data_IF_535866652073
#
_entry.id   IF_535866652073
#
_cell.length_a   1.000
_cell.length_b   1.000
_cell.length_c   1.000
_cell.angle_alpha   90.00
_cell.angle_beta   90.00
_cell.angle_gamma   90.00
#
_symmetry.space_group_name_H-M   'P 1'
#
loop_
_entity.id
_entity.type
_entity.pdbx_description
1 polymer ?
#
# COMPACT_ATOMS: atom_id res chain seq x y z
N UNK A 1 7.97 -19.63 73.67
CA UNK A 1 7.44 -20.97 74.51
C UNK A 1 7.50 -22.33 72.97
N UNK A 2 7.00 -22.43 72.16
CA UNK A 2 7.20 -23.14 71.14
C UNK A 2 8.64 -23.38 70.54
N UNK A 3 9.60 -22.53 70.15
CA UNK A 3 10.83 -22.67 69.69
C UNK A 3 11.73 -23.10 70.84
N UNK A 4 11.78 -22.74 72.11
CA UNK A 4 12.85 -23.41 72.95
C UNK A 4 12.00 -24.84 73.06
N UNK A 5 10.62 -25.63 73.68
CA UNK A 5 10.55 -26.83 73.27
C UNK A 5 11.13 -27.64 72.09
N UNK A 6 11.58 -26.98 70.59
CA UNK A 6 12.01 -27.98 69.63
C UNK A 6 12.99 -27.77 69.45
N UNK A 7 13.34 -26.79 70.33
CA UNK A 7 15.17 -26.92 70.49
C UNK A 7 15.75 -27.65 71.49
N UNK A 8 14.90 -28.17 72.83
CA UNK A 8 14.91 -29.18 73.68
C UNK A 8 14.79 -30.64 72.88
N UNK A 9 13.97 -30.33 71.93
CA UNK A 9 13.33 -31.82 71.55
C UNK A 9 14.51 -32.29 70.52
N UNK A 10 15.08 -31.25 69.91
CA UNK A 10 15.88 -31.55 69.22
C UNK A 10 17.51 -32.16 69.64
N UNK A 11 17.58 -31.23 70.76
CA UNK A 11 18.59 -31.99 71.78
C UNK A 11 18.51 -33.17 72.49
N UNK A 12 17.25 -33.63 72.66
CA UNK A 12 17.06 -34.98 73.41
C UNK A 12 16.95 -36.14 72.08
N UNK A 13 16.71 -35.72 71.08
CA UNK A 13 16.94 -36.78 70.03
C UNK A 13 18.17 -37.11 69.78
N UNK A 14 19.37 -36.17 69.62
CA UNK A 14 20.75 -35.81 69.04
C UNK A 14 21.33 -36.45 69.84
N UNK A 15 21.18 -36.13 71.21
CA UNK A 15 22.17 -36.52 72.53
C UNK A 15 21.45 -37.78 72.74
N UNK A 16 20.42 -38.82 72.44
CA UNK A 16 19.93 -39.89 72.79
C UNK A 16 20.82 -40.52 71.39
N UNK A 17 21.05 -40.73 70.16
CA UNK A 17 21.25 -40.99 69.07
C UNK A 17 22.71 -40.94 69.65
N UNK A 18 23.18 -40.05 70.21
CA UNK A 18 24.63 -39.63 70.30
C UNK A 18 25.14 -41.03 71.33
N UNK A 19 24.56 -41.21 72.71
CA UNK A 19 24.98 -41.90 73.33
C UNK A 19 24.39 -43.60 72.99
N UNK A 20 23.92 -43.32 72.03
CA UNK A 20 23.82 -45.00 71.99
C UNK A 20 24.58 -45.43 70.88
N UNK A 21 25.21 -44.47 70.24
CA UNK A 21 26.36 -45.09 68.95
C UNK A 21 27.62 -44.82 70.06
N UNK A 22 27.47 -43.96 70.53
CA UNK A 22 29.03 -44.25 71.54
C UNK A 22 29.31 -45.37 72.52
N UNK A 23 28.23 -46.09 73.13
CA UNK A 23 28.39 -47.43 73.30
C UNK A 23 28.42 -48.29 72.55
N UNK A 24 27.70 -48.03 71.50
CA UNK A 24 27.92 -49.37 70.88
C UNK A 24 29.58 -49.75 70.23
N UNK A 25 30.29 -47.78 70.17
CA UNK A 25 31.28 -48.36 69.63
C UNK A 25 32.23 -48.57 70.64
N UNK A 26 32.43 -48.03 71.96
CA UNK A 26 33.17 -48.18 73.21
C UNK A 26 32.91 -50.04 73.75
N UNK A 27 32.04 -50.75 73.19
CA UNK A 27 31.15 -52.28 73.45
C UNK A 27 31.74 -52.94 72.40
N UNK A 28 31.58 -52.96 70.95
CA UNK A 28 31.83 -53.81 69.85
C UNK A 28 32.85 -53.28 68.84
N UNK A 29 32.31 -51.79 68.16
CA UNK A 29 32.97 -51.46 66.99
C UNK A 29 34.43 -50.81 67.20
N UNK A 30 34.46 -50.49 68.24
CA UNK A 30 36.30 -49.72 68.46
C UNK A 30 36.77 -48.79 67.62
N UNK A 31 35.73 -48.37 67.00
CA UNK A 31 36.01 -46.66 65.71
C UNK A 31 36.45 -45.78 66.41
N UNK A 32 37.77 -45.04 65.47
CA UNK A 32 37.98 -44.02 66.18
C UNK A 32 37.41 -42.99 64.81
N UNK A 33 36.97 -42.41 66.27
CA UNK A 33 36.12 -40.43 66.03
C UNK A 33 37.08 -39.90 64.77
N UNK A 34 36.34 -39.90 63.49
CA UNK A 34 37.07 -38.79 62.64
C UNK A 34 36.75 -37.37 63.08
N UNK A 35 37.98 -36.34 62.75
CA UNK A 35 37.68 -35.16 63.23
C UNK A 35 36.98 -34.40 62.34
N UNK A 36 36.76 -33.16 62.70
CA UNK A 36 35.33 -32.43 61.99
C UNK A 36 35.61 -32.14 60.47
N UNK A 37 37.07 -31.38 60.41
CA UNK A 37 37.81 -31.75 58.92
C UNK A 37 37.52 -32.08 58.25
N UNK A 38 37.58 -33.80 58.45
CA UNK A 38 38.04 -34.80 57.77
C UNK A 38 36.84 -34.88 57.49
N UNK A 39 35.34 -34.72 57.54
CA UNK A 39 34.01 -34.92 57.01
C UNK A 39 34.15 -34.43 56.09
N UNK A 40 33.36 -35.33 54.73
CA UNK A 40 32.85 -34.89 53.76
C UNK A 40 31.95 -33.71 53.82
N UNK A 41 32.18 -32.71 53.24
CA UNK A 41 30.99 -31.49 53.08
C UNK A 41 29.79 -31.57 52.64
N UNK A 42 28.46 -31.79 53.67
CA UNK A 42 27.18 -32.00 52.95
C UNK A 42 26.83 -30.77 52.39
N UNK A 43 26.40 -30.77 51.18
CA UNK A 43 25.46 -29.66 50.31
C UNK A 43 24.21 -29.58 49.87
N UNK A 44 24.03 -28.62 50.99
CA UNK A 44 21.92 -28.21 50.33
C UNK A 44 21.78 -27.95 49.34
N UNK A 45 20.71 -28.63 49.04
CA UNK A 45 20.04 -29.03 47.70
C UNK A 45 18.94 -27.04 47.97
N UNK A 46 19.32 -26.72 46.96
CA UNK A 46 18.42 -25.26 46.83
C UNK A 46 16.85 -25.96 45.85
N UNK A 47 15.72 -25.91 46.51
CA UNK A 47 14.45 -26.43 45.89
C UNK A 47 13.82 -25.41 45.97
N UNK A 48 14.44 -24.41 45.86
CA UNK A 48 13.31 -23.12 45.25
C UNK A 48 14.09 -22.33 44.59
N UNK A 49 13.32 -21.59 43.59
CA UNK A 49 13.99 -20.40 42.77
C UNK A 49 12.96 -19.48 42.96
N UNK A 50 13.36 -17.58 43.13
CA UNK A 50 12.59 -16.95 43.41
C UNK A 50 11.34 -17.04 41.55
N UNK A 51 10.49 -16.12 42.40
CA UNK A 51 9.49 -15.91 40.79
C UNK A 51 9.91 -14.76 40.73
N UNK A 52 9.91 -14.53 39.66
CA UNK A 52 10.17 -12.99 38.79
C UNK A 52 8.64 -12.46 38.58
N UNK A 53 8.37 -11.03 38.92
CA UNK A 53 7.60 -10.36 38.47
C UNK A 53 6.96 -10.14 37.25
N UNK A 54 5.76 -10.67 36.45
CA UNK A 54 5.77 -10.75 35.24
C UNK A 54 4.10 -9.47 35.09
N UNK A 55 4.89 -8.15 34.40
CA UNK A 55 3.58 -7.43 34.59
C UNK A 55 2.61 -7.64 33.60
N UNK A 56 2.74 -8.59 32.53
CA UNK A 56 1.71 -9.19 31.66
C UNK A 56 0.85 -10.58 32.20
N UNK A 57 0.95 -10.58 33.92
CA UNK A 57 -0.46 -11.60 34.20
C UNK A 57 -1.32 -11.65 33.91
N UNK A 58 -1.77 -12.60 33.10
CA UNK A 58 -3.26 -12.94 32.82
C UNK A 58 -4.19 -12.84 34.33
N UNK A 59 -4.15 -13.20 35.54
CA UNK A 59 -4.40 -13.68 36.69
C UNK A 59 -4.31 -11.94 37.46
N UNK A 60 -4.03 -11.31 36.91
CA UNK A 60 -3.93 -10.02 37.96
C UNK A 60 -4.22 -8.71 36.86
N UNK A 61 -4.09 -8.39 35.40
CA UNK A 61 -3.83 -7.47 34.84
C UNK A 61 -5.42 -7.56 33.96
N UNK A 62 -5.65 -8.89 33.98
CA UNK A 62 -7.19 -9.58 32.53
C UNK A 62 -6.75 -9.45 31.57
N UNK A 63 -7.69 -9.77 30.69
CA UNK A 63 -7.96 -9.67 29.38
C UNK A 63 -6.96 -8.08 28.64
N UNK A 64 -6.30 -8.09 28.12
CA UNK A 64 -5.74 -7.26 26.91
C UNK A 64 -6.61 -6.25 26.07
N UNK A 65 -6.95 -5.08 27.04
CA UNK A 65 -7.65 -4.45 26.08
C UNK A 65 -7.69 -3.42 24.92
N UNK A 66 -5.92 -3.46 24.53
CA UNK A 66 -5.54 -3.01 23.74
C UNK A 66 -4.83 -4.06 22.53
N UNK A 67 -5.51 -5.42 22.30
CA UNK A 67 -5.15 -6.15 21.92
C UNK A 67 -5.05 -5.93 20.15
N UNK A 68 -6.20 -5.32 20.10
CA UNK A 68 -6.61 -4.70 18.61
C UNK A 68 -5.56 -3.31 18.41
N UNK A 69 -4.67 -2.95 19.07
CA UNK A 69 -4.35 -1.40 18.93
C UNK A 69 -2.80 -2.29 18.14
N UNK A 70 -2.71 -1.73 17.22
CA UNK A 70 -0.96 -2.09 16.01
C UNK A 70 -0.41 -1.10 16.45
N UNK A 71 0.73 -1.34 17.19
CA UNK A 71 2.46 -0.53 17.57
C UNK A 71 2.71 0.56 16.72
N UNK A 72 3.26 1.72 17.33
CA UNK A 72 3.33 2.58 16.07
C UNK A 72 4.72 2.34 15.40
N UNK A 73 5.75 1.58 16.13
CA UNK A 73 6.78 1.20 15.32
C UNK A 73 6.08 0.23 13.81
N UNK A 74 5.34 -0.83 13.93
CA UNK A 74 4.67 -1.20 12.97
C UNK A 74 3.78 -0.54 11.95
N UNK A 75 3.51 0.53 12.58
CA UNK A 75 2.60 1.38 11.74
C UNK A 75 3.84 2.16 10.75
N UNK A 76 4.83 2.92 11.88
CA UNK A 76 5.94 3.66 11.11
C UNK A 76 6.51 2.69 9.92
N UNK A 77 6.65 1.53 9.77
CA UNK A 77 7.41 0.91 8.91
C UNK A 77 6.45 0.20 7.78
N UNK A 78 5.23 0.01 7.95
CA UNK A 78 3.95 -0.16 7.38
C UNK A 78 4.17 1.68 6.42
N UNK A 79 3.99 2.53 6.65
CA UNK A 79 4.03 3.84 5.89
C UNK A 79 5.34 3.94 5.00
N UNK A 80 6.49 3.69 5.88
CA UNK A 80 7.97 3.60 5.18
C UNK A 80 7.77 2.72 4.05
N UNK A 81 7.20 1.39 4.05
CA UNK A 81 7.25 0.43 3.21
C UNK A 81 6.00 1.01 1.95
N UNK A 82 4.73 1.36 2.28
CA UNK A 82 4.04 2.17 1.23
C UNK A 82 4.89 2.72 0.61
N UNK A 83 5.15 3.70 0.80
CA UNK A 83 5.82 5.13 0.36
C UNK A 83 6.99 4.48 -0.75
N UNK A 84 7.83 3.63 -0.38
CA UNK A 84 8.94 3.11 -1.62
C UNK A 84 7.97 2.56 -2.33
N UNK A 85 7.17 1.53 -1.92
CA UNK A 85 6.28 0.60 -2.82
C UNK A 85 6.04 1.84 -3.66
N UNK A 86 5.43 2.82 -4.00
CA UNK A 86 4.46 3.91 -4.21
C UNK A 86 5.82 4.63 -5.87
N UNK A 87 6.70 4.82 -4.93
CA UNK A 87 7.85 5.23 -5.60
C UNK A 87 8.51 4.60 -6.73
N UNK A 88 8.88 3.04 -6.36
CA UNK A 88 9.37 2.32 -7.28
C UNK A 88 8.25 2.30 -8.48
N UNK A 89 6.60 1.65 -8.32
CA UNK A 89 5.52 2.22 -9.17
C UNK A 89 5.78 3.67 -10.02
N UNK A 90 5.27 4.75 -9.34
CA UNK A 90 5.95 5.32 -10.35
C UNK A 90 7.06 5.51 -11.22
N UNK A 91 8.02 5.17 -11.06
CA UNK A 91 9.38 5.37 -11.90
C UNK A 91 9.06 4.30 -12.77
N UNK A 92 8.90 3.10 -12.58
CA UNK A 92 8.43 1.16 -13.70
C UNK A 92 7.27 2.65 -14.77
N UNK A 93 5.67 3.31 -13.73
CA UNK A 93 4.81 3.76 -14.90
C UNK A 93 5.56 4.97 -15.48
N UNK A 94 6.60 5.89 -15.00
CA UNK A 94 7.20 6.62 -15.74
C UNK A 94 7.80 6.00 -17.10
N UNK A 95 8.63 4.92 -16.76
CA UNK A 95 9.79 4.58 -17.54
C UNK A 95 8.58 3.81 -19.08
N UNK A 96 7.46 3.54 -18.49
CA UNK A 96 6.65 2.32 -19.73
C UNK A 96 5.95 3.54 -20.37
N UNK A 97 5.61 4.66 -19.67
CA UNK A 97 4.53 5.65 -20.29
C UNK A 97 5.63 6.41 -21.25
N UNK A 98 6.75 6.61 -21.08
CA UNK A 98 8.02 7.34 -22.15
C UNK A 98 8.46 6.37 -23.41
N UNK A 99 8.50 4.82 -22.83
CA UNK A 99 8.61 4.14 -24.14
C UNK A 99 7.66 4.11 -24.81
N UNK A 100 6.45 3.95 -24.57
CA UNK A 100 5.25 4.03 -25.00
C UNK A 100 5.58 5.34 -25.84
N UNK A 101 5.47 6.26 -25.41
CA UNK A 101 5.69 7.38 -26.10
C UNK A 101 6.44 7.93 -27.42
N UNK A 102 8.12 6.81 -27.09
CA UNK A 102 8.73 6.81 -27.71
C UNK A 102 8.22 5.77 -29.30
N UNK A 103 7.80 4.72 -28.65
CA UNK A 103 7.58 4.11 -29.99
C UNK A 103 6.31 4.47 -30.77
N UNK A 104 5.59 5.33 -30.48
CA UNK A 104 4.23 5.73 -30.88
C UNK A 104 4.48 7.29 -31.44
N UNK A 105 5.85 7.81 -31.41
CA UNK A 105 6.45 8.57 -32.18
C UNK A 105 7.62 7.88 -33.11
N UNK A 106 7.72 6.75 -33.00
CA UNK A 106 8.45 6.30 -34.17
C UNK A 106 7.42 5.70 -35.15
N UNK A 107 6.68 4.95 -34.82
CA UNK A 107 5.16 4.30 -35.41
C UNK A 107 4.34 5.61 -36.20
N UNK A 108 4.17 6.35 -35.45
CA UNK A 108 3.59 7.75 -36.31
C UNK A 108 4.74 8.30 -37.34
N UNK A 109 6.40 8.08 -37.42
CA UNK A 109 6.78 8.40 -38.58
C UNK A 109 7.47 7.68 -39.12
N UNK A 110 6.86 6.17 -39.30
CA UNK A 110 7.15 5.17 -40.30
C UNK A 110 6.05 5.51 -41.19
N UNK A 111 4.58 5.79 -41.10
CA UNK A 111 3.18 5.80 -41.23
C UNK A 111 3.12 4.41 -42.10
N UNK A 112 2.85 3.05 -41.15
CA UNK A 112 3.05 1.77 -41.40
C UNK A 112 1.63 2.03 -42.17
N UNK A 113 0.41 2.82 -41.67
CA UNK A 113 -0.59 2.44 -42.71
C UNK A 113 -0.92 2.96 -44.21
N UNK A 114 0.84 3.05 -44.44
CA UNK A 114 0.48 2.84 -45.56
C UNK A 114 0.98 2.05 -46.72
N UNK A 115 1.63 1.15 -45.80
CA UNK A 115 1.98 -0.41 -46.20
C UNK A 115 0.42 -1.47 -46.66
N UNK A 116 -0.18 -1.16 -45.39
CA UNK A 116 -1.52 -1.46 -45.66
C UNK A 116 -2.43 -1.09 -47.02
N UNK A 117 -2.33 0.31 -46.82
CA UNK A 117 -2.90 0.74 -48.01
C UNK A 117 -3.16 -0.01 -49.44
N UNK A 118 -1.41 -0.50 -49.71
CA UNK A 118 -1.11 -0.67 -50.77
C UNK A 118 -1.29 -2.12 -51.41
N UNK A 119 -1.94 -3.29 -50.20
CA UNK A 119 -2.40 -4.67 -50.55
C UNK A 119 -3.96 -4.32 -51.46
N UNK A 120 -4.34 -3.27 -50.60
CA UNK A 120 -6.24 -3.48 -50.49
C UNK A 120 -6.63 -2.33 -50.58
N UNK A 121 -6.83 -1.52 -51.97
CA UNK A 121 -6.93 -0.02 -52.11
C UNK A 121 -8.35 -0.52 -52.22
N UNK A 122 -9.55 -1.53 -52.36
CA UNK A 122 -10.32 -1.67 -52.52
C UNK A 122 -11.66 -2.32 -51.42
N UNK A 123 -10.64 -2.50 -50.24
CA UNK A 123 -11.65 -2.68 -48.93
C UNK A 123 -11.09 -1.97 -47.73
N UNK A 124 -11.69 -1.60 -46.47
CA UNK A 124 -11.04 -0.84 -45.01
C UNK A 124 -10.23 -1.92 -44.33
N UNK A 125 -9.08 -1.04 -44.07
CA UNK A 125 -7.83 -1.90 -43.75
C UNK A 125 -8.34 -2.61 -42.24
N UNK A 126 -7.64 -4.20 -41.99
CA UNK A 126 -8.01 -4.70 -40.86
C UNK A 126 -8.02 -4.46 -39.72
N UNK A 127 -7.24 -3.94 -39.03
CA UNK A 127 -6.67 -2.85 -38.22
C UNK A 127 -7.78 -1.76 -37.72
N UNK A 128 -8.64 -1.07 -39.20
CA UNK A 128 -9.76 -0.35 -38.89
C UNK A 128 -10.87 -1.09 -38.20
N UNK A 129 -10.94 -1.66 -38.84
CA UNK A 129 -12.49 -3.18 -39.00
C UNK A 129 -12.38 -3.72 -37.69
N UNK A 130 -11.09 -4.02 -37.13
CA UNK A 130 -10.86 -4.72 -35.53
C UNK A 130 -11.65 -3.72 -34.79
N UNK A 131 -11.33 -2.21 -34.74
CA UNK A 131 -11.37 -1.02 -33.91
C UNK A 131 -13.29 -0.53 -33.78
N UNK A 132 -13.65 -0.77 -35.30
CA UNK A 132 -15.24 -0.73 -35.31
C UNK A 132 -15.72 -1.59 -34.61
N UNK A 133 -15.29 -2.93 -34.91
CA UNK A 133 -16.09 -4.29 -34.73
C UNK A 133 -15.82 -3.84 -32.89
N UNK A 134 -15.09 -3.53 -31.99
CA UNK A 134 -14.64 -3.28 -30.54
C UNK A 134 -15.91 -1.89 -30.42
N UNK A 135 -15.79 -1.23 -31.11
CA UNK A 135 -16.51 -0.01 -30.77
C UNK A 135 -17.82 0.01 -31.08
N UNK A 136 -18.91 -0.61 -32.27
CA UNK A 136 -20.09 -1.09 -32.42
C UNK A 136 -20.44 -2.37 -31.07
N UNK A 137 -19.26 -3.18 -30.96
CA UNK A 137 -19.83 -3.88 -29.72
C UNK A 137 -20.47 -3.48 -28.21
N UNK A 138 -20.10 -2.32 -28.49
CA UNK A 138 -20.56 -1.27 -27.64
C UNK A 138 -21.55 0.03 -28.42
N UNK A 139 -22.48 -0.17 -28.45
CA UNK A 139 -23.83 0.39 -29.17
C UNK A 139 -24.05 1.78 -28.53
N UNK A 140 -23.67 1.62 -27.41
CA UNK A 140 -24.27 2.42 -26.00
C UNK A 140 -23.01 3.53 -25.63
N UNK A 141 -21.64 3.36 -25.91
CA UNK A 141 -20.52 4.01 -26.03
C UNK A 141 -20.44 5.22 -25.66
N UNK A 142 -21.23 5.98 -26.94
CA UNK A 142 -21.39 7.57 -26.74
C UNK A 142 -22.69 7.92 -26.14
N UNK A 143 -23.47 7.55 -25.70
CA UNK A 143 -24.32 7.78 -24.55
C UNK A 143 -24.15 7.73 -23.25
N UNK A 144 -23.20 6.54 -22.60
CA UNK A 144 -22.54 6.68 -21.59
C UNK A 144 -21.54 7.62 -21.25
N UNK A 145 -20.53 7.69 -22.65
CA UNK A 145 -19.60 9.12 -22.40
C UNK A 145 -20.18 9.95 -22.28
N UNK A 146 -21.57 10.52 -22.74
CA UNK A 146 -22.09 11.83 -22.82
C UNK A 146 -22.48 11.73 -21.00
N UNK A 147 -23.05 10.88 -20.64
CA UNK A 147 -23.40 10.49 -19.18
C UNK A 147 -22.45 10.86 -18.52
N UNK A 148 -21.64 10.16 -18.34
CA UNK A 148 -20.36 10.75 -17.82
C UNK A 148 -19.83 11.99 -17.63
N UNK A 149 -19.63 12.61 -18.94
CA UNK A 149 -19.28 13.90 -18.89
C UNK A 149 -20.06 14.75 -18.36
N UNK A 150 -21.40 14.83 -18.72
CA UNK A 150 -22.86 15.45 -17.64
C UNK A 150 -22.49 15.43 -15.97
N UNK A 151 -22.12 14.10 -15.48
CA UNK A 151 -22.03 13.55 -14.22
C UNK A 151 -20.74 14.50 -13.73
N UNK A 152 -19.59 14.28 -14.53
CA UNK A 152 -18.59 14.99 -13.90
C UNK A 152 -18.77 16.58 -14.25
N UNK A 153 -19.64 16.93 -14.91
CA UNK A 153 -19.73 18.81 -14.94
C UNK A 153 -21.12 19.04 -13.64
N UNK A 154 -21.34 18.13 -12.94
CA UNK A 154 -22.60 18.19 -11.88
C UNK A 154 -21.70 18.11 -10.59
N UNK A 155 -20.55 17.16 -10.75
CA UNK A 155 -20.00 16.73 -9.50
C UNK A 155 -18.67 18.13 -9.37
N UNK A 156 -18.19 18.92 -10.61
CA UNK A 156 -17.79 20.08 -10.63
C UNK A 156 -18.48 21.39 -10.19
N UNK A 157 -19.23 21.00 -10.65
CA UNK A 157 -20.14 22.53 -9.80
C UNK A 157 -20.16 22.14 -8.49
N UNK A 158 -20.65 21.24 -8.10
CA UNK A 158 -20.94 20.69 -6.73
C UNK A 158 -20.10 21.01 -5.91
N UNK A 159 -18.82 20.93 -6.01
CA UNK A 159 -17.41 21.21 -5.05
C UNK A 159 -17.53 22.45 -5.48
N UNK A 160 -17.31 23.36 -6.71
CA UNK A 160 -17.46 24.72 -6.68
C UNK A 160 -18.54 25.58 -5.79
N UNK A 161 -19.29 25.30 -5.84
CA UNK A 161 -20.52 25.72 -4.54
C UNK A 161 -19.78 26.11 -3.54
N UNK A 162 -19.89 24.49 -2.73
CA UNK A 162 -18.93 24.05 -1.46
C UNK A 162 -17.99 24.58 -1.35
N UNK A 163 -17.03 24.94 -2.29
CA UNK A 163 -16.11 25.50 -2.08
C UNK A 163 -16.10 27.23 -1.57
N UNK A 164 -17.66 27.74 -2.54
CA UNK A 164 -17.90 28.95 -2.05
C UNK A 164 -18.92 29.46 -1.00
N UNK A 165 -19.27 28.28 -0.33
CA UNK A 165 -19.99 28.55 0.55
C UNK A 165 -18.89 28.48 1.94
N UNK A 166 -18.12 27.18 1.81
CA UNK A 166 -16.32 28.09 2.89
C UNK A 166 -15.93 29.12 2.88
N UNK A 167 -15.59 29.56 1.61
CA UNK A 167 -15.18 30.85 1.72
C UNK A 167 -16.24 32.13 2.15
N UNK A 168 -17.09 32.04 1.87
CA UNK A 168 -18.28 33.20 2.28
C UNK A 168 -18.12 32.89 4.00
N UNK A 169 -18.12 31.85 5.01
CA UNK A 169 -17.77 31.53 5.99
C UNK A 169 -17.07 31.77 6.69
N UNK A 170 -15.59 31.61 5.99
CA UNK A 170 -14.38 32.04 5.98
C UNK A 170 -13.84 33.77 6.42
N UNK A 171 -15.10 34.07 5.46
CA UNK A 171 -14.80 35.92 5.11
C UNK A 171 -15.97 36.37 6.60
N UNK A 172 -17.14 35.42 6.37
CA UNK A 172 -17.57 36.02 7.49
C UNK A 172 -16.68 36.04 9.24
N UNK A 173 -16.32 34.73 9.64
CA UNK A 173 -15.39 35.11 10.61
C UNK A 173 -14.02 35.90 10.62
N UNK A 174 -13.62 35.94 9.47
CA UNK A 174 -12.72 37.13 9.52
C UNK A 174 -13.32 38.84 9.87
N UNK A 175 -14.04 38.87 9.52
CA UNK A 175 -14.95 40.28 9.40
C UNK A 175 -15.56 39.94 11.33
N UNK A 176 -15.78 39.59 11.38
CA UNK A 176 -16.28 39.00 12.61
C UNK A 176 -14.43 38.79 13.86
N UNK A 177 -13.84 38.62 13.45
CA UNK A 177 -12.15 38.98 14.06
C UNK A 177 -11.67 40.03 14.22
N UNK A 178 -12.12 40.88 12.93
CA UNK A 178 -11.36 42.15 12.72
C UNK A 178 -12.42 43.18 13.02
N UNK A 179 -13.89 43.14 14.01
CA UNK A 179 -14.86 43.67 14.55
C UNK A 179 -14.61 43.60 16.05
N UNK A 180 -13.63 42.34 16.19
CA UNK A 180 -13.75 42.01 17.92
C UNK A 180 -12.42 42.72 18.20
N UNK A 181 -11.14 42.86 17.13
CA UNK A 181 -9.82 43.67 17.61
C UNK A 181 -9.71 45.22 17.58
N UNK A 182 -11.33 45.59 16.82
CA UNK A 182 -11.65 47.10 17.38
C UNK A 182 -11.69 47.17 18.30
N UNK A 183 -12.97 46.22 19.22
CA UNK A 183 -13.35 46.77 20.56
C UNK A 183 -12.48 46.02 21.39
N UNK A 184 -11.76 45.00 21.24
CA UNK A 184 -11.04 44.25 22.66
C UNK A 184 -9.76 44.37 22.54
N UNK A 185 -8.75 44.91 21.35
CA UNK A 185 -7.79 44.43 20.92
C UNK A 185 -7.50 43.42 20.47
N UNK A 186 -5.95 43.08 20.03
CA UNK A 186 -5.96 41.72 19.25
C UNK A 186 -5.83 40.77 20.10
N UNK A 187 -6.01 39.39 19.56
CA UNK A 187 -5.56 38.21 20.42
C UNK A 187 -4.84 37.74 19.27
N UNK A 188 -4.42 36.39 19.87
CA UNK A 188 -3.43 35.29 19.28
C UNK A 188 -4.78 34.74 18.53
N UNK A 189 -4.53 34.44 17.10
CA UNK A 189 -5.57 34.13 16.00
C UNK A 189 -5.62 32.50 16.59
N UNK A 190 -6.65 31.98 16.05
CA UNK A 190 -6.68 30.54 16.99
C UNK A 190 -6.05 29.36 15.56
N UNK A 191 -5.17 28.33 16.07
CA UNK A 191 -4.81 27.30 15.21
C UNK A 191 -5.37 26.83 14.25
N UNK A 192 -6.78 26.62 14.85
CA UNK A 192 -8.03 25.70 13.87
C UNK A 192 -7.89 26.68 12.99
N UNK A 193 -8.36 28.26 12.57
CA UNK A 193 -8.98 28.77 12.04
C UNK A 193 -7.77 28.70 11.27
N UNK A 194 -6.54 29.13 11.31
CA UNK A 194 -5.37 29.22 10.33
C UNK A 194 -4.87 27.36 9.76
N UNK A 195 -5.50 26.62 10.08
CA UNK A 195 -5.30 25.08 9.45
C UNK A 195 -6.34 25.38 8.55
N UNK A 196 -7.56 25.66 8.78
CA UNK A 196 -8.62 25.63 7.41
C UNK A 196 -8.58 26.32 6.41
N UNK A 197 -8.13 27.59 6.97
CA UNK A 197 -7.47 28.38 5.36
C UNK A 197 -6.61 27.95 4.30
N UNK A 198 -5.64 26.97 5.32
CA UNK A 198 -4.32 26.24 4.72
C UNK A 198 -5.25 25.16 3.88
N UNK A 199 -5.88 24.59 4.11
CA UNK A 199 -6.66 23.52 3.96
C UNK A 199 -7.85 24.06 2.52
N UNK A 200 -8.33 24.89 3.02
CA UNK A 200 -8.92 25.78 2.11
C UNK A 200 -8.83 26.10 0.68
N UNK A 201 -7.30 26.72 1.06
CA UNK A 201 -6.84 26.83 -0.36
C UNK A 201 -5.90 25.90 -0.76
N UNK A 202 -5.96 24.60 -0.45
CA UNK A 202 -5.41 23.44 -0.66
C UNK A 202 -6.25 22.79 -2.36
N UNK A 203 -7.11 22.72 -1.49
CA UNK A 203 -8.79 22.32 -2.11
C UNK A 203 -8.86 23.90 -3.19
N UNK A 204 -9.02 24.79 -3.46
CA UNK A 204 -8.96 25.81 -4.42
C UNK A 204 -7.84 25.84 -5.84
N UNK A 205 -6.67 25.30 -5.00
CA UNK A 205 -5.23 25.41 -5.79
C UNK A 205 -5.62 23.99 -6.45
N UNK A 206 -6.07 22.66 -6.02
CA UNK A 206 -6.44 21.46 -6.60
C UNK A 206 -7.78 21.77 -7.49
N UNK A 207 -8.94 22.54 -7.48
CA UNK A 207 -10.41 22.66 -7.64
C UNK A 207 -9.64 23.59 -9.07
N UNK A 208 -8.85 24.42 -9.16
CA UNK A 208 -8.34 25.47 -10.50
C UNK A 208 -7.57 24.19 -11.22
N UNK A 209 -6.71 23.90 -10.19
CA UNK A 209 -5.99 22.15 -11.88
C UNK A 209 -7.04 21.80 -12.07
N UNK A 210 -7.93 21.13 -11.37
CA UNK A 210 -8.98 20.63 -12.03
C UNK A 210 -9.75 20.40 -13.24
N UNK A 211 -10.34 22.12 -13.38
CA UNK A 211 -10.70 23.06 -13.93
C UNK A 211 -10.70 23.16 -15.24
N UNK A 212 -8.71 23.04 -15.50
CA UNK A 212 -8.22 23.38 -16.56
C UNK A 212 -8.05 21.78 -17.27
N UNK A 213 -8.04 20.53 -16.65
CA UNK A 213 -8.35 19.42 -17.17
C UNK A 213 -9.46 19.39 -17.83
N UNK A 214 -10.58 19.48 -16.74
CA UNK A 214 -11.96 19.41 -17.68
C UNK A 214 -12.46 19.98 -18.50
N UNK A 215 -11.82 21.28 -18.50
CA UNK A 215 -11.94 22.29 -20.28
C UNK A 215 -11.29 21.31 -20.83
N UNK A 216 -10.34 21.27 -20.87
CA UNK A 216 -9.14 20.26 -22.11
C UNK A 216 -9.96 18.98 -22.48
N UNK A 217 -10.38 17.95 -21.42
CA UNK A 217 -11.17 17.06 -21.58
C UNK A 217 -12.49 17.04 -22.68
N UNK A 218 -13.40 18.58 -21.99
CA UNK A 218 -14.40 18.52 -22.65
C UNK A 218 -14.13 19.17 -24.18
N UNK A 219 -12.96 20.26 -24.58
CA UNK A 219 -12.67 20.20 -25.77
C UNK A 219 -12.19 18.74 -27.21
N UNK A 220 -11.64 18.10 -26.27
CA UNK A 220 -11.14 17.13 -26.81
C UNK A 220 -12.43 16.24 -27.53
N UNK A 221 -13.31 15.65 -26.49
CA UNK A 221 -14.44 15.18 -26.84
C UNK A 221 -15.35 15.98 -27.60
N UNK A 222 -15.36 17.27 -27.69
CA UNK A 222 -16.39 18.27 -28.94
C UNK A 222 -15.12 17.95 -30.08
N UNK A 223 -14.04 17.80 -29.88
CA UNK A 223 -13.61 17.94 -31.58
C UNK A 223 -13.08 16.26 -31.82
N UNK A 224 -13.53 15.47 -30.92
CA UNK A 224 -13.70 13.97 -31.67
C UNK A 224 -15.10 13.01 -31.53
N UNK A 225 -15.75 13.72 -31.31
CA UNK A 225 -17.18 13.21 -31.32
C UNK A 225 -17.78 13.05 -32.79
N UNK A 226 -17.29 13.56 -33.61
CA UNK A 226 -18.35 13.85 -34.84
C UNK A 226 -17.38 12.39 -35.63
N UNK A 227 -15.90 12.48 -35.52
CA UNK A 227 -14.91 10.95 -35.89
C UNK A 227 -15.69 9.90 -35.49
N UNK A 228 -15.78 10.10 -34.09
CA UNK A 228 -16.57 8.47 -33.17
C UNK A 228 -18.04 8.26 -33.81
N UNK A 229 -18.87 9.13 -33.85
CA UNK A 229 -20.22 9.33 -34.55
C UNK A 229 -19.73 8.42 -35.95
N UNK A 230 -19.09 8.80 -36.87
CA UNK A 230 -18.85 8.70 -38.04
C UNK A 230 -18.40 6.91 -38.17
N UNK A 231 -17.11 6.67 -37.33
CA UNK A 231 -16.89 5.37 -37.19
C UNK A 231 -17.54 3.92 -36.29
N UNK A 232 -19.05 4.61 -36.42
CA UNK A 232 -20.17 3.94 -35.57
C UNK A 232 -21.46 3.51 -36.82
N UNK A 233 -20.87 4.13 -37.60
CA UNK A 233 -21.83 4.35 -38.94
C UNK A 233 -21.93 2.08 -39.37
N UNK A 234 -22.83 1.94 -40.46
CA UNK A 234 -22.33 0.72 -41.04
C UNK A 234 -21.09 0.81 -41.86
N UNK A 235 -20.42 -0.14 -42.14
CA UNK A 235 -19.41 -0.65 -42.59
C UNK A 235 -19.27 0.16 -44.41
N UNK A 236 -20.54 -0.19 -45.14
CA UNK A 236 -20.85 0.52 -46.63
C UNK A 236 -20.91 2.25 -46.46
N UNK A 237 -21.12 2.97 -45.29
CA UNK A 237 -21.19 4.17 -45.17
C UNK A 237 -20.12 5.01 -44.78
N UNK A 238 -19.40 4.37 -43.74
CA UNK A 238 -17.73 4.49 -43.81
C UNK A 238 -17.01 4.12 -44.93
N UNK A 239 -17.14 3.09 -45.63
CA UNK A 239 -15.98 3.04 -46.83
C UNK A 239 -16.62 4.37 -47.87
N UNK A 240 -17.37 4.76 -48.15
CA UNK A 240 -17.70 6.15 -48.91
C UNK A 240 -17.05 7.10 -48.69
N UNK A 241 -17.13 7.44 -47.12
CA UNK A 241 -16.65 8.89 -46.49
C UNK A 241 -15.24 8.56 -46.71
N UNK A 242 -14.28 7.70 -47.08
CA UNK A 242 -12.89 7.31 -47.59
C UNK A 242 -12.83 7.99 -49.03
N UNK A 243 -12.26 9.03 -49.44
CA UNK A 243 -11.98 9.19 -50.99
C UNK A 243 -10.84 8.10 -51.43
N UNK A 244 -11.24 7.65 -52.80
CA UNK A 244 -10.86 6.75 -53.32
C UNK A 244 -9.52 7.39 -54.45
N UNK A 245 -8.64 7.06 -54.01
CA UNK A 245 -7.31 7.17 -55.08
C UNK A 245 -7.04 6.70 -56.09
N UNK A 246 -7.88 7.65 -57.48
CA UNK A 246 -7.50 6.42 -58.72
C UNK A 246 -6.04 6.74 -58.76
N UNK A 247 -5.32 5.74 -59.03
CA UNK A 247 -3.82 5.59 -58.88
C UNK A 247 -3.96 5.41 -60.63
N UNK A 248 -3.03 6.46 -61.63
CA UNK A 248 -3.15 6.29 -63.09
C UNK A 248 -2.68 5.58 -63.73
N UNK A 249 -2.37 4.46 -64.20
CA UNK A 249 -1.83 3.14 -64.27
C UNK A 249 -0.58 3.43 -64.90
N UNK A 250 0.58 3.19 -64.20
CA UNK A 250 1.63 3.75 -64.76
C UNK A 250 3.02 2.96 -63.84
N UNK A 251 2.71 2.09 -63.60
CA UNK A 251 3.50 1.48 -62.83
C UNK A 251 3.50 -0.64 -62.31
N UNK A 252 3.43 -1.35 -63.05
CA UNK A 252 3.64 -3.03 -62.33
C UNK A 252 4.20 -3.03 -61.35
N UNK A 253 4.62 -2.74 -59.94
CA UNK A 253 4.66 -3.34 -58.99
C UNK A 253 3.89 -4.81 -58.37
N UNK A 254 3.73 -5.19 -59.43
CA UNK A 254 3.16 -6.69 -58.19
C UNK A 254 4.20 -7.60 -58.31
N UNK A 255 5.47 -7.40 -57.01
CA UNK A 255 6.08 -8.22 -56.19
C UNK A 255 5.49 -8.99 -55.68
N UNK A 256 5.65 -10.37 -55.16
CA UNK A 256 5.03 -10.63 -54.26
C UNK A 256 5.70 -10.52 -52.95
N UNK A 257 5.17 -10.47 -52.16
CA UNK A 257 5.25 -9.77 -50.68
C UNK A 257 6.28 -10.12 -50.19
N UNK A 258 7.45 -9.47 -50.39
CA UNK A 258 8.74 -9.50 -49.97
C UNK A 258 8.76 -10.30 -48.70
N UNK A 259 9.83 -11.30 -48.25
CA UNK A 259 10.21 -11.70 -46.62
C UNK A 259 10.57 -10.75 -45.88
N UNK A 260 10.93 -9.26 -46.30
CA UNK A 260 10.60 -8.44 -45.51
C UNK A 260 9.54 -7.31 -45.32
N UNK A 261 8.39 -7.38 -46.20
CA UNK A 261 7.29 -6.84 -45.64
C UNK A 261 6.21 -8.09 -44.17
N UNK A 262 6.81 -9.06 -44.45
CA UNK A 262 5.78 -9.85 -43.55
C UNK A 262 6.39 -9.88 -42.57
N UNK A 263 8.32 -9.66 -42.63
CA UNK A 263 8.78 -9.70 -41.41
C UNK A 263 8.33 -7.83 -40.75
N UNK A 264 8.15 -7.20 -41.50
CA UNK A 264 7.83 -5.87 -40.88
C UNK A 264 5.92 -5.96 -39.91
N UNK A 265 5.61 -6.93 -40.93
CA UNK A 265 4.34 -6.59 -40.46
C UNK A 265 4.22 -7.51 -38.87
N UNK A 266 5.05 -8.97 -38.57
CA UNK A 266 5.02 -9.60 -37.70
C UNK A 266 5.67 -8.86 -36.34
N UNK A 267 7.12 -7.99 -36.94
CA UNK A 267 6.92 -6.79 -35.86
C UNK A 267 7.01 -5.90 -35.16
N UNK A 268 5.69 -5.44 -36.11
CA UNK A 268 4.66 -4.51 -35.75
C UNK A 268 3.55 -4.97 -34.91
N UNK A 269 3.16 -6.39 -35.33
CA UNK A 269 1.99 -6.72 -34.27
C UNK A 269 2.62 -7.27 -32.77
N UNK A 270 4.01 -7.76 -33.07
CA UNK A 270 4.91 -7.91 -31.50
C UNK A 270 4.89 -6.93 -30.78
N UNK A 271 5.31 -5.47 -31.27
CA UNK A 271 4.69 -4.21 -31.02
C UNK A 271 3.93 -3.72 -30.04
N UNK A 272 2.24 -4.15 -30.80
CA UNK A 272 1.06 -3.57 -30.46
C UNK A 272 0.86 -4.81 -28.97
N UNK A 273 0.80 -6.08 -29.42
CA UNK A 273 1.20 -7.28 -28.14
C UNK A 273 2.04 -6.73 -27.14
N UNK A 274 3.13 -6.19 -27.28
CA UNK A 274 3.98 -6.13 -26.06
C UNK A 274 3.22 -4.51 -25.42
N UNK A 275 2.87 -3.84 -26.32
CA UNK A 275 2.09 -2.68 -25.25
C UNK A 275 0.79 -3.06 -24.50
N UNK A 276 -0.17 -3.57 -25.27
CA UNK A 276 -0.82 -4.39 -24.63
C UNK A 276 -0.73 -5.28 -23.09
N UNK A 277 0.39 -5.87 -23.19
CA UNK A 277 0.51 -6.92 -22.22
C UNK A 277 1.52 -6.04 -20.82
N UNK A 278 1.45 -5.02 -20.97
CA UNK A 278 2.04 -3.77 -20.04
C UNK A 278 1.32 -3.29 -18.73
N UNK A 279 0.10 -3.40 -19.16
CA UNK A 279 -1.43 -3.27 -18.13
C UNK A 279 -1.24 -4.47 -17.02
N UNK A 280 -1.58 -5.52 -17.63
CA UNK A 280 -1.64 -6.93 -16.78
C UNK A 280 -0.62 -6.95 -15.97
N UNK A 281 0.82 -6.97 -16.43
CA UNK A 281 1.75 -7.34 -15.42
C UNK A 281 2.10 -6.46 -14.25
N UNK A 282 1.53 -5.14 -14.76
CA UNK A 282 1.38 -3.67 -13.81
C UNK A 282 0.06 -4.24 -12.34
N UNK A 283 -1.33 -5.05 -12.99
CA UNK A 283 -2.10 -5.98 -12.37
C UNK A 283 -1.48 -7.01 -11.34
N UNK A 284 -0.96 -7.98 -12.18
CA UNK A 284 -0.46 -9.12 -11.29
C UNK A 284 0.57 -8.40 -10.06
N UNK A 285 1.30 -7.47 -10.33
CA UNK A 285 2.31 -7.04 -9.46
C UNK A 285 1.98 -6.33 -8.20
N UNK A 286 0.80 -5.79 -8.55
CA UNK A 286 0.14 -5.86 -7.44
C UNK A 286 -1.08 -6.29 -6.23
N UNK A 287 -1.52 -7.48 -7.57
CA UNK A 287 -1.87 -8.59 -6.63
C UNK A 287 -1.17 -9.72 -5.78
N UNK A 288 0.22 -10.11 -6.11
CA UNK A 288 1.27 -10.79 -5.68
C UNK A 288 1.44 -9.82 -4.27
N UNK A 289 1.86 -8.85 -4.33
CA UNK A 289 2.27 -7.80 -3.03
C UNK A 289 1.61 -7.55 -2.24
N UNK A 290 0.00 -7.10 -2.29
CA UNK A 290 -1.04 -7.50 -1.67
C UNK A 290 -0.89 -8.56 -0.32
N UNK A 291 -0.82 -9.56 -0.66
CA UNK A 291 -0.87 -10.66 -0.68
C UNK A 291 0.63 -11.09 0.35
N UNK A 292 1.97 -10.50 0.20
CA UNK A 292 3.30 -10.65 1.12
C UNK A 292 2.97 -9.29 1.83
N UNK A 293 2.36 -8.65 1.89
CA UNK A 293 1.88 -6.70 2.84
C UNK A 293 1.37 -7.51 3.63
N UNK A 294 -0.07 -8.26 3.91
CA UNK A 294 -0.76 -8.80 5.08
C UNK A 294 0.21 -9.74 5.77
N UNK A 295 1.07 -10.97 4.99
CA UNK A 295 1.71 -11.72 5.51
C UNK A 295 3.09 -11.02 6.50
N UNK A 296 3.57 -10.03 5.94
CA UNK A 296 5.12 -9.62 6.85
C UNK A 296 4.35 -9.09 7.82
N UNK A 297 3.43 -7.99 7.83
CA UNK A 297 2.26 -7.44 8.71
C UNK A 297 2.17 -8.25 10.11
N UNK A 298 1.37 -9.47 9.74
CA UNK A 298 1.13 -10.48 10.89
C UNK A 298 2.59 -11.07 11.49
N UNK A 299 3.70 -10.95 10.36
CA UNK A 299 4.93 -11.38 11.30
C UNK A 299 5.51 -10.50 12.11
N UNK A 300 5.22 -9.48 11.80
CA UNK A 300 5.99 -8.19 12.46
C UNK A 300 5.34 -7.55 13.87
N UNK A 301 3.89 -8.02 13.53
CA UNK A 301 2.62 -7.93 15.11
C UNK A 301 2.91 -9.19 15.74
N UNK A 302 3.33 -10.24 15.42
CA UNK A 302 4.01 -10.92 16.34
C UNK A 302 5.39 -11.04 17.00
N UNK A 303 6.66 -10.87 16.09
CA UNK A 303 7.41 -10.72 16.26
C UNK A 303 7.33 -9.30 17.98
N UNK A 304 6.61 -8.24 17.56
CA UNK A 304 6.45 -7.29 18.43
C UNK A 304 5.70 -7.42 19.61
N UNK A 305 4.56 -9.03 19.29
CA UNK A 305 4.26 -9.44 20.89
C UNK A 305 5.25 -10.04 21.53
N UNK A 306 6.27 -10.59 20.87
CA UNK A 306 7.38 -11.37 21.62
C UNK A 306 8.53 -10.75 22.07
N UNK A 307 8.35 -9.51 21.30
CA UNK A 307 9.73 -8.60 21.81
C UNK A 307 9.51 -8.01 23.06
N UNK A 308 7.51 -7.45 23.40
CA UNK A 308 7.61 -7.16 24.91
C UNK A 308 7.20 -7.88 25.66
N UNK A 309 7.24 -9.67 25.34
CA UNK A 309 7.46 -10.82 26.37
C UNK A 309 9.03 -10.61 26.75
N UNK A 310 9.85 -10.14 26.01
CA UNK A 310 11.60 -10.21 26.64
C UNK A 310 11.94 -9.13 27.10
N UNK A 311 11.68 -7.90 26.89
CA UNK A 311 11.86 -6.84 27.61
C UNK A 311 11.46 -5.98 28.67
N UNK A 312 10.46 -6.92 29.09
CA UNK A 312 10.04 -6.86 31.16
C UNK A 312 10.80 -7.98 31.73
N UNK A 313 11.81 -8.74 31.02
CA UNK A 313 13.08 -8.92 31.74
C UNK A 313 13.70 -8.52 31.89
N UNK A 314 14.43 -7.42 31.55
CA UNK A 314 15.52 -6.57 31.45
C UNK A 314 15.02 -4.99 31.52
N UNK A 315 14.21 -4.61 31.86
CA UNK A 315 14.05 -3.23 32.62
C UNK A 315 14.96 -3.20 34.56
N UNK A 316 16.09 -2.28 33.92
CA UNK A 316 16.78 -2.24 35.16
C UNK A 316 16.26 -0.69 35.53
N UNK A 317 15.27 -0.89 37.03
CA UNK A 317 15.02 0.52 37.70
C UNK A 317 16.33 1.22 37.95
N UNK A 318 16.44 2.35 36.96
CA UNK A 318 17.52 3.55 37.37
C UNK A 318 16.49 4.05 38.86
N UNK A 319 16.71 4.44 39.96
CA UNK A 319 15.95 5.26 40.99
C UNK A 319 16.31 6.83 39.94
#
# INVERSE_FOLDING_TARGET
MAFNETVTFTLDVVGGKLAAAQKENEFIYHEKVPDLCSLPRVKGASLVKGVGFSISDPDISGPDIFASLVPLEAHEASSLYSEEKAKILRDLGNKISGKDQELMSFLTSLHPEHLELLENMDHLPGSLVDRIASLSARPQAIQEMKETMEKLSSLFHDVQSGLKDIDEILQEEDEKEADFEKVMGKRSPSRLIVELKREFKCYQDAHAKASGSNTALHQAVQLHLENIKLLLQPLDVIQDHIPSIEISHGDHFRHPPCTHFRHAQMVMQNSEDCCGRCPDHERDLLFLQAAIIQHQLFHLFNNVRRSRFDRSSTSRIIF
#
